data_IF_526515392638
#
_entry.id   IF_526515392638
#
_cell.length_a   1.000
_cell.length_b   1.000
_cell.length_c   1.000
_cell.angle_alpha   90.00
_cell.angle_beta   90.00
_cell.angle_gamma   90.00
#
_symmetry.space_group_name_H-M   'P 1'
#
loop_
_entity.id
_entity.type
_entity.pdbx_description
1 polymer ?
#
# COMPACT_ATOMS: atom_id res chain seq x y z
N UNK A 1 -9.35 -9.40 -0.35
CA UNK A 1 -10.13 -7.69 -0.92
C UNK A 1 -10.56 -7.16 0.16
N UNK A 2 -10.72 -5.75 0.96
CA UNK A 2 -11.20 -5.25 1.48
C UNK A 2 -11.75 -3.70 0.84
N UNK A 3 -13.11 -3.50 0.33
CA UNK A 3 -13.48 -2.37 0.26
C UNK A 3 -13.50 -1.13 1.10
N UNK A 4 -13.45 -0.41 1.54
CA UNK A 4 -13.60 0.73 2.34
C UNK A 4 -15.05 1.63 1.87
N UNK A 5 -15.92 0.96 3.01
CA UNK A 5 -16.90 1.09 3.01
C UNK A 5 -17.17 2.76 2.67
N UNK A 6 -18.19 3.66 1.64
CA UNK A 6 -18.36 4.79 1.42
C UNK A 6 -17.20 5.35 0.47
N UNK A 7 -16.47 4.77 -0.18
CA UNK A 7 -15.64 5.37 -0.88
C UNK A 7 -15.34 4.16 -2.26
N UNK A 8 -14.48 4.99 -2.91
CA UNK A 8 -14.57 3.95 -4.25
C UNK A 8 -12.81 3.26 -4.36
N UNK A 9 -12.28 3.57 -2.94
CA UNK A 9 -11.24 2.54 -2.72
C UNK A 9 -11.64 1.29 -2.05
N UNK A 10 -10.75 0.42 -3.25
CA UNK A 10 -10.40 -1.23 -2.10
C UNK A 10 -8.65 -1.09 -2.04
N UNK A 11 -8.62 -1.79 -1.01
CA UNK A 11 -6.71 -2.46 -0.48
C UNK A 11 -7.35 -3.84 -0.51
N UNK A 12 -6.22 -4.26 -1.43
CA UNK A 12 -5.81 -5.84 -2.08
C UNK A 12 -4.53 -5.98 -0.68
N UNK A 13 -4.85 -7.58 -0.87
CA UNK A 13 -3.55 -8.07 0.60
C UNK A 13 -2.92 -9.22 -0.60
N UNK A 14 -1.95 -9.35 -0.49
CA UNK A 14 -1.11 -10.96 -0.68
C UNK A 14 -0.58 -11.31 0.13
N UNK A 15 -0.67 -12.80 0.75
CA UNK A 15 0.32 -13.47 1.23
C UNK A 15 1.82 -12.79 0.97
N UNK A 16 2.83 -12.88 1.70
CA UNK A 16 4.48 -12.80 1.88
C UNK A 16 4.95 -14.35 1.41
N UNK A 17 3.65 -15.51 1.76
CA UNK A 17 4.45 -16.41 1.17
C UNK A 17 4.04 -17.23 -0.32
N UNK A 18 5.37 -18.23 -0.76
CA UNK A 18 4.97 -18.36 -1.81
C UNK A 18 4.89 -20.19 -1.53
N UNK A 19 3.58 -20.67 -1.86
CA UNK A 19 3.37 -21.72 -1.39
C UNK A 19 3.78 -23.32 -2.54
N UNK A 20 4.67 -22.90 -3.18
CA UNK A 20 5.21 -23.57 -4.58
C UNK A 20 6.01 -23.22 -4.76
N UNK A 21 7.54 -22.95 -4.98
CA UNK A 21 8.73 -23.05 -4.92
C UNK A 21 9.78 -23.52 -3.41
N UNK A 22 10.12 -25.03 -4.36
CA UNK A 22 11.22 -25.75 -3.10
C UNK A 22 12.34 -24.48 -3.10
N UNK A 23 12.43 -23.86 -3.90
CA UNK A 23 13.35 -22.76 -3.87
C UNK A 23 13.22 -20.92 -3.40
N UNK A 24 13.27 -21.03 -1.81
CA UNK A 24 13.12 -19.95 -0.90
C UNK A 24 13.29 -18.50 -2.50
N UNK A 25 11.92 -17.79 -2.33
CA UNK A 25 11.40 -17.10 -2.96
C UNK A 25 11.34 -16.10 -2.06
N UNK A 26 12.76 -15.02 -2.09
CA UNK A 26 12.85 -13.84 -1.42
C UNK A 26 11.72 -12.95 -1.19
N UNK A 27 10.97 -13.16 0.42
CA UNK A 27 10.38 -12.14 0.51
C UNK A 27 10.22 -10.76 0.30
N UNK A 28 9.31 -9.85 -0.58
CA UNK A 28 9.81 -8.22 -1.00
C UNK A 28 9.98 -7.51 0.12
N UNK A 29 11.41 -7.85 0.33
CA UNK A 29 12.00 -7.07 1.26
C UNK A 29 12.05 -5.13 0.92
N UNK A 30 11.38 -4.54 1.82
CA UNK A 30 11.16 -3.39 1.28
C UNK A 30 10.97 -2.27 2.61
N UNK A 31 11.53 -1.24 2.46
CA UNK A 31 11.26 -0.24 3.20
C UNK A 31 10.06 0.93 3.33
N UNK A 32 9.45 1.03 4.46
CA UNK A 32 8.37 1.76 4.35
C UNK A 32 8.54 2.86 3.93
N UNK A 33 7.18 3.13 2.69
CA UNK A 33 6.88 3.92 1.64
C UNK A 33 7.33 3.85 0.38
N UNK A 34 8.05 2.87 0.30
CA UNK A 34 8.35 2.64 -0.97
C UNK A 34 7.26 1.81 -1.94
N UNK A 35 7.06 1.79 -3.22
CA UNK A 35 6.24 1.14 -4.06
C UNK A 35 6.63 -0.02 -5.21
N UNK A 36 6.11 -0.55 -5.53
CA UNK A 36 6.26 -2.00 -6.34
C UNK A 36 5.26 -2.15 -7.61
N UNK A 37 5.21 -2.75 -8.52
CA UNK A 37 4.84 -3.38 -9.74
C UNK A 37 3.93 -4.26 -9.01
N UNK A 38 2.45 -4.26 -9.76
CA UNK A 38 2.05 -5.64 -9.69
C UNK A 38 1.50 -5.98 -11.10
N UNK A 39 1.64 -7.20 -11.91
CA UNK A 39 1.44 -7.57 -13.07
C UNK A 39 -0.31 -8.28 -12.43
N UNK A 40 -1.23 -8.14 -12.92
CA UNK A 40 -2.06 -9.09 -12.66
C UNK A 40 -2.68 -9.68 -13.51
N UNK A 41 -1.44 -10.30 -14.44
CA UNK A 41 -2.05 -11.44 -15.58
C UNK A 41 -2.96 -10.70 -16.86
N UNK A 42 -3.77 -11.16 -17.43
CA UNK A 42 -4.21 -10.70 -18.94
C UNK A 42 -5.19 -9.85 -18.53
N UNK A 43 -5.19 -8.65 -19.09
CA UNK A 43 -6.25 -7.15 -18.86
C UNK A 43 -6.28 -6.90 -20.71
N UNK A 44 -7.60 -7.26 -20.70
CA UNK A 44 -8.19 -7.02 -22.46
C UNK A 44 -8.03 -5.26 -22.47
N UNK A 45 -7.36 -4.49 -23.88
CA UNK A 45 -8.33 -3.55 -24.13
C UNK A 45 -7.40 -2.53 -23.22
N UNK A 46 -6.44 -2.87 -22.63
CA UNK A 46 -5.94 -1.57 -21.90
C UNK A 46 -4.44 -1.21 -22.45
N UNK A 47 -4.16 0.13 -22.59
CA UNK A 47 -2.92 0.12 -23.90
C UNK A 47 -1.96 0.73 -22.97
N UNK A 48 -2.09 0.42 -21.76
CA UNK A 48 -1.02 0.02 -20.71
C UNK A 48 -0.48 -1.37 -20.16
N UNK A 49 -1.36 -2.10 -20.91
CA UNK A 49 -0.94 -3.41 -20.48
C UNK A 49 -1.43 -3.88 -18.73
N UNK A 50 -1.03 -5.19 -18.58
CA UNK A 50 -1.08 -6.06 -17.16
C UNK A 50 -0.36 -4.81 -16.11
N UNK A 51 0.46 -3.90 -16.07
CA UNK A 51 1.33 -3.75 -14.95
C UNK A 51 1.07 -2.41 -14.72
N UNK A 52 0.85 -2.05 -13.27
CA UNK A 52 0.93 -0.80 -12.55
C UNK A 52 2.01 -0.54 -10.92
N UNK A 53 2.13 0.09 -11.00
CA UNK A 53 2.51 0.38 -9.57
C UNK A 53 2.27 0.87 -8.77
N UNK A 54 1.97 0.61 -7.57
CA UNK A 54 1.39 0.94 -6.30
C UNK A 54 2.14 1.33 -4.95
N UNK A 55 2.22 2.50 -4.27
CA UNK A 55 2.33 2.32 -3.47
C UNK A 55 2.65 0.96 -2.00
N UNK A 56 3.06 0.90 -1.30
CA UNK A 56 2.88 -0.82 -0.71
C UNK A 56 2.86 -0.55 0.77
N UNK A 57 0.99 -0.22 0.73
CA UNK A 57 0.86 0.51 2.49
C UNK A 57 0.63 -0.20 3.33
N UNK A 58 1.06 -1.32 2.84
CA UNK A 58 1.43 -2.26 4.35
C UNK A 58 2.98 -1.92 5.03
N UNK A 59 3.10 -2.27 6.07
CA UNK A 59 4.24 -2.22 6.82
C UNK A 59 5.12 -3.56 6.73
N UNK A 60 6.42 -2.97 6.79
CA UNK A 60 7.27 -4.25 6.32
C UNK A 60 6.81 -5.22 7.65
N UNK A 61 6.69 -4.73 9.00
CA UNK A 61 6.35 -5.89 9.87
C UNK A 61 5.39 -5.98 10.06
N UNK A 62 4.25 -6.18 8.49
CA UNK A 62 3.11 -6.86 8.91
C UNK A 62 3.48 -8.36 7.59
N UNK A 63 2.81 -9.17 7.98
CA UNK A 63 2.96 -10.33 7.48
C UNK A 63 1.90 -10.60 6.08
N UNK A 64 1.94 -9.15 5.25
CA UNK A 64 1.00 -9.38 3.87
C UNK A 64 1.90 -8.28 3.35
N UNK A 65 1.73 -7.93 2.05
CA UNK A 65 2.04 -7.04 1.04
C UNK A 65 0.81 -6.49 0.75
N UNK A 66 0.12 -5.19 1.20
CA UNK A 66 -0.80 -4.73 0.90
C UNK A 66 -0.64 -3.48 -0.45
N UNK A 67 -1.70 -3.38 -0.77
CA UNK A 67 -1.59 -1.65 -1.88
C UNK A 67 -3.05 -1.36 -1.82
N UNK A 68 -3.52 0.09 -1.66
CA UNK A 68 -4.93 0.97 -1.90
C UNK A 68 -4.61 1.12 -3.17
N UNK A 69 -5.72 1.34 -3.42
CA UNK A 69 -6.48 2.30 -4.81
C UNK A 69 -7.92 2.64 -5.13
N UNK A 70 -8.05 3.38 -5.77
CA UNK A 70 -9.16 3.87 -6.19
C UNK A 70 -9.63 2.81 -7.76
N UNK A 71 -11.12 2.76 -7.17
CA UNK A 71 -11.41 2.00 -8.60
C UNK A 71 -12.41 2.55 -9.51
N UNK A 72 -11.32 2.94 -10.66
CA UNK A 72 -12.00 4.11 -12.26
C UNK A 72 -12.16 3.33 -12.88
N UNK A 73 -12.45 3.76 -13.82
CA UNK A 73 -13.13 3.27 -14.96
C UNK A 73 -11.84 2.92 -16.22
N UNK A 74 -10.80 2.12 -15.55
CA UNK A 74 -9.84 1.18 -16.69
C UNK A 74 -10.17 0.58 -16.84
N UNK A 75 -9.43 -0.48 -17.81
CA UNK A 75 -9.42 -2.28 -18.15
C UNK A 75 -8.72 -2.61 -16.89
N UNK A 76 -7.54 -2.09 -16.85
CA UNK A 76 -6.83 -2.66 -15.47
C UNK A 76 -7.58 -2.81 -14.11
N UNK A 77 -8.51 -1.55 -13.72
CA UNK A 77 -8.76 -1.73 -12.63
C UNK A 77 -9.85 -2.39 -12.14
N UNK A 78 -11.09 -2.27 -13.73
CA UNK A 78 -12.13 -3.25 -13.80
C UNK A 78 -11.75 -5.03 -13.06
N UNK A 79 -10.18 -5.07 -13.80
CA UNK A 79 -10.00 -6.73 -14.13
C UNK A 79 -9.68 -6.40 -12.39
N UNK A 80 -8.93 -5.86 -11.66
CA UNK A 80 -8.33 -6.49 -10.64
C UNK A 80 -9.97 -6.30 -9.22
N UNK A 81 -10.26 -5.50 -10.08
CA UNK A 81 -12.20 -5.47 -8.84
C UNK A 81 -12.25 -6.56 -8.67
N UNK A 82 -12.39 -7.52 -9.43
CA UNK A 82 -12.96 -8.78 -9.78
C UNK A 82 -12.42 -9.82 -9.38
N UNK A 83 -10.57 -9.68 -9.14
CA UNK A 83 -9.72 -10.68 -9.30
C UNK A 83 -10.54 -11.75 -7.92
N UNK A 84 -10.04 -12.94 -8.09
CA UNK A 84 -10.69 -13.58 -6.74
C UNK A 84 -9.44 -13.96 -5.91
N UNK A 85 -9.87 -13.96 -4.66
CA UNK A 85 -8.96 -14.97 -3.79
C UNK A 85 -8.63 -16.11 -4.21
N UNK A 86 -7.02 -15.98 -3.82
CA UNK A 86 -6.24 -16.91 -4.47
C UNK A 86 -5.37 -16.64 -5.91
N UNK A 87 -5.97 -15.82 -6.79
CA UNK A 87 -5.24 -15.12 -7.86
C UNK A 87 -3.92 -15.15 -7.58
N UNK A 88 -3.13 -15.37 -8.64
CA UNK A 88 -1.70 -15.02 -8.60
C UNK A 88 -1.66 -13.27 -8.96
N UNK A 89 -0.27 -12.76 -8.24
CA UNK A 89 0.07 -11.31 -8.87
C UNK A 89 1.11 -11.59 -8.45
N UNK A 90 1.90 -11.25 -10.22
CA UNK A 90 3.82 -10.99 -9.85
C UNK A 90 4.08 -9.56 -9.34
N UNK A 91 4.65 -9.47 -8.70
CA UNK A 91 5.07 -8.09 -7.60
C UNK A 91 7.08 -7.99 -8.18
N UNK A 92 7.17 -7.18 -8.64
CA UNK A 92 8.58 -6.04 -9.08
C UNK A 92 8.95 -5.43 -8.43
N UNK A 93 10.09 -4.98 -7.73
CA UNK A 93 10.28 -3.90 -6.65
C UNK A 93 11.08 -4.66 -5.58
N UNK A 94 11.23 -3.86 -4.31
CA UNK A 94 10.28 -2.56 -4.06
C UNK A 94 11.45 -1.67 -4.63
N UNK A 95 11.03 -0.22 -4.90
CA UNK A 95 11.19 1.18 -5.91
C UNK A 95 10.99 2.47 -4.90
N UNK A 96 11.71 3.27 -4.95
CA UNK A 96 11.55 4.57 -4.41
C UNK A 96 12.07 5.04 -3.45
N UNK A 97 12.27 6.07 -3.47
CA UNK A 97 12.77 6.68 -2.12
C UNK A 97 12.35 7.42 -0.94
N UNK A 98 11.05 7.77 -1.38
CA UNK A 98 10.12 8.21 -0.46
C UNK A 98 9.97 7.62 0.95
N UNK A 99 10.70 7.74 1.82
CA UNK A 99 10.49 6.90 3.19
C UNK A 99 10.96 7.96 4.23
N UNK A 100 10.56 7.54 5.70
CA UNK A 100 10.93 7.74 6.51
C UNK A 100 12.49 8.09 6.61
N UNK A 101 12.44 9.51 7.02
CA UNK A 101 14.21 9.97 7.42
C UNK A 101 14.51 9.03 8.60
N UNK A 102 16.22 9.21 8.76
CA UNK A 102 16.80 8.16 10.32
C UNK A 102 17.09 9.35 11.03
N UNK A 103 16.89 10.80 11.12
CA UNK A 103 17.48 11.81 12.34
C UNK A 103 16.23 11.48 13.04
N UNK A 104 15.93 10.87 13.86
CA UNK A 104 14.16 11.27 14.84
C UNK A 104 14.79 11.82 15.94
N UNK A 105 15.76 12.70 16.19
CA UNK A 105 16.14 13.77 16.85
C UNK A 105 14.56 15.20 15.93
N UNK A 106 14.52 15.35 15.08
CA UNK A 106 13.56 16.28 14.37
C UNK A 106 12.19 15.30 13.41
N UNK A 107 11.05 16.05 13.94
CA UNK A 107 9.79 15.89 13.69
C UNK A 107 9.45 15.53 12.11
N UNK A 108 8.98 14.34 11.95
CA UNK A 108 8.10 13.66 10.34
C UNK A 108 6.77 14.91 10.80
N UNK A 109 6.51 15.53 9.24
CA UNK A 109 5.31 16.39 9.29
C UNK A 109 5.02 15.60 7.94
N UNK A 110 3.79 15.07 7.85
CA UNK A 110 3.16 14.00 6.68
C UNK A 110 2.22 14.77 6.14
N UNK A 111 2.02 15.24 5.09
CA UNK A 111 1.00 15.93 4.47
C UNK A 111 0.25 15.31 3.36
N UNK A 112 -0.90 14.75 3.40
CA UNK A 112 -1.74 13.69 2.33
C UNK A 112 -2.97 14.59 2.21
N UNK A 113 -3.31 13.48 0.68
CA UNK A 113 -5.03 13.83 0.26
C UNK A 113 -5.65 12.83 -0.13
N UNK A 114 -6.56 12.11 0.93
CA UNK A 114 -7.20 10.90 0.06
C UNK A 114 -6.30 9.59 -0.07
N UNK A 115 -5.97 8.98 -1.43
CA UNK A 115 -5.75 7.76 -1.13
C UNK A 115 -4.09 7.92 -1.07
N UNK A 116 -3.59 9.39 -0.98
CA UNK A 116 -2.32 10.19 -1.00
C UNK A 116 -1.45 9.57 0.37
N UNK A 117 -2.62 9.34 1.75
CA UNK A 117 -2.28 8.77 2.53
C UNK A 117 -1.64 7.29 2.68
N UNK A 118 -1.15 6.33 1.40
CA UNK A 118 -0.96 5.09 1.27
C UNK A 118 0.23 4.99 1.91
N UNK A 119 1.39 6.29 1.79
CA UNK A 119 2.80 5.63 2.12
C UNK A 119 3.02 5.96 3.53
N UNK A 120 2.15 7.12 3.93
CA UNK A 120 2.11 7.54 5.85
C UNK A 120 2.02 5.91 6.44
N UNK A 121 0.46 5.46 5.94
CA UNK A 121 0.08 4.59 6.22
C UNK A 121 1.15 3.56 6.51
N UNK A 122 2.23 3.29 5.77
CA UNK A 122 3.19 1.99 5.85
C UNK A 122 4.16 2.89 7.30
N UNK A 123 4.88 3.93 6.80
CA UNK A 123 5.53 4.26 7.26
C UNK A 123 5.48 4.39 9.14
N UNK A 124 4.08 5.23 9.42
CA UNK A 124 3.61 5.47 10.83
C UNK A 124 3.39 3.59 11.14
N UNK A 125 2.95 2.86 10.57
CA UNK A 125 2.72 1.51 11.21
C UNK A 125 4.08 1.03 11.25
N UNK A 126 5.03 1.02 10.63
CA UNK A 126 6.15 0.71 10.73
C UNK A 126 7.01 1.13 11.64
N UNK A 127 7.11 2.70 12.12
CA UNK A 127 8.07 3.53 12.84
C UNK A 127 6.95 3.22 14.60
N UNK A 128 5.79 2.72 14.44
CA UNK A 128 4.86 2.45 15.55
C UNK A 128 5.25 0.82 16.24
N UNK A 129 5.47 0.06 15.50
CA UNK A 129 6.25 -1.49 15.54
C UNK A 129 7.09 -1.30 15.96
N UNK A 130 8.10 -0.66 15.59
CA UNK A 130 9.52 -0.76 15.80
C UNK A 130 9.74 0.31 16.93
N UNK A 131 8.98 1.20 17.90
CA UNK A 131 9.36 1.70 18.53
C UNK A 131 10.10 2.78 18.27
N UNK A 132 10.21 3.53 17.18
CA UNK A 132 11.33 4.30 16.89
C UNK A 132 10.65 5.95 17.48
N UNK A 133 11.75 6.65 17.71
CA UNK A 133 11.56 7.58 19.04
C UNK A 133 11.04 9.30 18.04
N UNK A 134 10.72 8.80 16.95
CA UNK A 134 10.14 9.85 15.87
C UNK A 134 8.92 10.47 16.57
N UNK A 135 8.73 11.34 16.14
CA UNK A 135 7.77 12.58 16.65
C UNK A 135 7.02 12.56 14.87
N UNK A 136 6.02 12.26 14.72
CA UNK A 136 5.01 11.84 13.08
C UNK A 136 4.00 12.96 13.67
N UNK A 137 4.20 13.86 13.12
CA UNK A 137 2.64 14.91 12.97
C UNK A 137 1.92 14.85 11.41
N UNK A 138 0.59 14.82 11.37
CA UNK A 138 0.41 14.08 10.02
C UNK A 138 -1.32 15.32 9.86
N UNK A 139 -1.04 15.80 8.95
CA UNK A 139 -2.16 16.51 8.16
C UNK A 139 -2.94 15.98 6.85
N UNK A 140 -3.95 15.59 6.69
CA UNK A 140 -4.77 14.18 5.99
C UNK A 140 -5.82 15.18 5.39
N UNK A 141 -5.98 15.67 4.38
CA UNK A 141 -7.19 16.47 3.78
C UNK A 141 -8.10 15.66 3.21
N UNK A 142 -9.13 15.38 3.25
CA UNK A 142 -10.02 14.39 2.75
C UNK A 142 -11.77 15.63 2.67
N UNK A 143 -12.15 15.12 1.30
CA UNK A 143 -13.54 15.69 1.22
C UNK A 143 -14.41 15.58 2.30
N UNK A 144 -14.32 14.67 2.62
CA UNK A 144 -15.66 14.56 3.92
C UNK A 144 -14.66 13.13 4.79
N UNK A 145 -15.66 12.86 6.12
CA UNK A 145 -15.38 12.02 6.95
C UNK A 145 -15.54 10.73 6.47
N UNK A 146 -16.24 10.19 5.58
CA UNK A 146 -16.10 9.11 5.14
C UNK A 146 -15.37 8.33 3.97
N UNK A 147 -14.38 9.95 3.52
CA UNK A 147 -13.26 9.29 2.74
C UNK A 147 -12.00 9.24 3.63
N UNK A 148 -11.73 9.46 4.86
CA UNK A 148 -10.93 9.04 5.47
C UNK A 148 -10.55 7.51 5.52
N UNK A 149 -9.18 7.42 4.78
CA UNK A 149 -8.62 6.35 4.78
C UNK A 149 -7.60 5.68 6.38
N UNK A 150 -8.03 4.77 6.44
CA UNK A 150 -6.90 3.96 8.10
C UNK A 150 -7.18 4.94 8.98
N UNK A 151 -8.41 5.43 9.44
CA UNK A 151 -8.75 5.96 10.53
C UNK A 151 -8.10 5.29 11.40
N UNK A 152 -8.24 4.27 11.78
CA UNK A 152 -7.51 3.61 12.68
C UNK A 152 -5.87 3.48 13.52
N UNK A 153 -5.56 3.79 12.30
CA UNK A 153 -3.91 4.16 11.87
C UNK A 153 -3.79 5.45 12.70
N UNK A 154 -4.22 6.53 12.21
CA UNK A 154 -4.23 7.80 12.41
C UNK A 154 -4.27 8.45 13.85
N UNK A 155 -4.88 7.67 14.31
CA UNK A 155 -5.36 8.17 16.45
C UNK A 155 -4.42 7.15 17.07
N UNK A 156 -3.39 7.43 17.06
CA UNK A 156 -2.43 7.00 18.33
C UNK A 156 -1.83 8.13 19.16
N UNK A 157 -2.46 8.80 19.29
CA UNK A 157 -2.07 10.35 20.40
C UNK A 157 -1.34 9.87 21.71
#
# INVERSE_FOLDING_TARGET
KDKVEGTDVMSFKFSKQNDQLENKITLLDYTAGQFAFFDIGEVYNDPKGPLRHFTISSSPTENFIMFSTRIRDSPYKKRLSILEKGAKVKVRGPEGEFVLHQDYSKPAVFLSGGIGVTPFRSMIKYATDMQLPVKIIMFDSNRNRNNILFKKIQVKI
#
